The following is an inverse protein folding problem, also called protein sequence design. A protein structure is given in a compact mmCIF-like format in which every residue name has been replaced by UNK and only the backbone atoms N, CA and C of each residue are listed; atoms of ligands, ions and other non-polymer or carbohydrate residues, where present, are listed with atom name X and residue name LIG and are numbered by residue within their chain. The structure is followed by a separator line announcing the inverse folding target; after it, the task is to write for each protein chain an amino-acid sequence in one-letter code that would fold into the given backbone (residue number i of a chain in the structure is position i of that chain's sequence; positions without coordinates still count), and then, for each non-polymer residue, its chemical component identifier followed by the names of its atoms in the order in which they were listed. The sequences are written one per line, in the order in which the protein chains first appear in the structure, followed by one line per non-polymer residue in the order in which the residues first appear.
data_IF_434644264016
#
_entry.id   IF_434644264016
#
_cell.length_a   1.000
_cell.length_b   1.000
_cell.length_c   1.000
_cell.angle_alpha   90.00
_cell.angle_beta   90.00
_cell.angle_gamma   90.00
#
_symmetry.space_group_name_H-M   'P 1'
#
loop_
_entity.id
_entity.type
_entity.pdbx_description
1 polymer ?
#
# COMPACT_ATOMS: atom_id res chain seq x y z
N UNK A 1 -33.52 -6.01 12.86
CA UNK A 1 -34.04 -4.81 12.33
C UNK A 1 -32.75 -3.67 12.72
N UNK A 2 -31.80 -3.59 11.70
CA UNK A 2 -30.47 -2.67 11.69
C UNK A 2 -31.35 -0.88 11.79
N UNK A 3 -31.09 -0.36 12.78
CA UNK A 3 -31.34 0.67 12.90
C UNK A 3 -30.13 1.77 11.53
N UNK A 4 -31.33 2.74 10.78
CA UNK A 4 -31.44 3.65 9.60
C UNK A 4 -29.77 4.38 9.59
N UNK A 5 -29.22 4.76 11.10
CA UNK A 5 -28.52 5.51 11.01
C UNK A 5 -27.29 4.41 11.25
N UNK A 6 -27.09 3.29 11.64
CA UNK A 6 -25.89 2.22 11.51
C UNK A 6 -25.85 1.86 10.34
N UNK A 7 -26.42 1.64 9.57
CA UNK A 7 -26.42 1.26 8.38
C UNK A 7 -25.59 2.05 7.09
N UNK A 8 -26.36 3.14 6.92
CA UNK A 8 -25.54 4.28 6.12
C UNK A 8 -24.14 4.57 6.48
N UNK A 9 -23.70 3.81 7.55
CA UNK A 9 -21.97 4.23 8.06
C UNK A 9 -21.55 3.18 7.53
N UNK A 10 -21.78 2.07 7.38
CA UNK A 10 -21.34 1.02 6.79
C UNK A 10 -21.29 1.43 4.87
N UNK A 11 -20.07 1.45 4.67
CA UNK A 11 -20.00 1.97 2.80
C UNK A 11 -20.67 0.91 1.95
N UNK A 12 -20.69 -0.40 2.14
CA UNK A 12 -21.20 -0.67 1.24
C UNK A 12 -22.84 -0.69 0.68
N UNK A 13 -23.02 -0.14 1.95
CA UNK A 13 -24.50 0.18 2.54
C UNK A 13 -24.95 1.49 1.57
N UNK A 14 -24.26 2.33 1.27
CA UNK A 14 -24.08 4.03 1.50
C UNK A 14 -25.21 4.64 0.45
N UNK A 15 -25.37 3.90 -1.26
CA UNK A 15 -26.35 4.20 -2.17
C UNK A 15 -27.96 3.15 -1.86
N UNK A 16 -27.87 2.41 -0.78
CA UNK A 16 -29.20 1.79 -0.90
C UNK A 16 -29.98 2.47 0.51
N UNK A 17 -31.28 2.15 -0.22
CA UNK A 17 -32.16 2.60 0.80
C UNK A 17 -32.55 1.64 1.88
N UNK A 18 -32.74 1.91 3.25
CA UNK A 18 -32.75 1.04 4.62
C UNK A 18 -33.62 -0.64 4.10
N UNK A 19 -34.33 -0.23 3.61
CA UNK A 19 -34.98 -1.22 3.07
C UNK A 19 -34.91 -2.53 2.23
N UNK A 20 -33.67 -1.40 0.97
CA UNK A 20 -32.84 -2.09 0.35
C UNK A 20 -31.68 -2.99 0.67
N UNK A 21 -31.08 -2.20 1.88
CA UNK A 21 -30.15 -2.71 3.20
C UNK A 21 -30.49 -3.79 3.00
N UNK A 22 -31.73 -3.97 3.85
CA UNK A 22 -32.32 -5.21 4.59
C UNK A 22 -32.60 -6.83 3.86
N UNK A 23 -32.91 -6.39 2.66
CA UNK A 23 -32.71 -7.36 1.58
C UNK A 23 -31.72 -7.81 1.71
N UNK A 24 -30.55 -7.64 1.60
CA UNK A 24 -29.10 -7.91 1.59
C UNK A 24 -28.72 -8.78 2.93
N UNK A 25 -29.14 -7.78 3.88
CA UNK A 25 -28.44 -8.36 5.45
C UNK A 25 -29.43 -9.67 5.88
N UNK A 26 -31.04 -9.61 5.25
CA UNK A 26 -31.62 -10.79 5.42
C UNK A 26 -30.72 -12.20 4.37
N UNK A 27 -30.19 -11.55 3.78
CA UNK A 27 -29.21 -12.78 3.08
C UNK A 27 -27.99 -13.69 3.46
N UNK A 28 -27.32 -12.60 4.64
CA UNK A 28 -26.18 -12.77 5.48
C UNK A 28 -26.33 -13.79 6.76
N UNK A 29 -25.52 -14.48 6.81
CA UNK A 29 -25.28 -15.28 8.40
C UNK A 29 -24.74 -14.87 9.78
N UNK A 30 -24.96 -15.00 10.56
CA UNK A 30 -24.01 -14.35 11.90
C UNK A 30 -22.67 -15.22 12.21
N UNK A 31 -21.97 -14.46 12.60
CA UNK A 31 -20.67 -15.46 12.82
C UNK A 31 -20.09 -14.53 13.64
N UNK A 32 -19.37 -15.04 14.78
CA UNK A 32 -18.89 -14.93 15.86
C UNK A 32 -17.42 -15.48 16.40
N UNK A 33 -16.92 -14.35 16.87
CA UNK A 33 -15.31 -15.24 16.69
C UNK A 33 -14.53 -14.59 18.44
N UNK A 34 -13.52 -15.43 18.99
CA UNK A 34 -13.08 -14.79 20.27
C UNK A 34 -11.78 -13.94 19.46
N UNK A 35 -11.26 -13.37 20.30
CA UNK A 35 -10.07 -12.95 20.03
C UNK A 35 -8.32 -14.10 19.44
N UNK A 36 -7.76 -13.70 18.42
CA UNK A 36 -6.83 -15.41 18.09
C UNK A 36 -7.43 -15.93 17.06
N UNK A 37 -8.38 -15.92 16.52
CA UNK A 37 -9.22 -16.91 16.16
C UNK A 37 -9.23 -16.79 14.51
N UNK A 38 -8.96 -17.59 13.33
CA UNK A 38 -9.38 -17.07 12.41
C UNK A 38 -10.09 -16.88 11.64
N UNK A 39 -10.91 -15.95 10.74
CA UNK A 39 -11.67 -15.98 9.85
C UNK A 39 -11.74 -16.88 8.69
N UNK A 40 -10.70 -17.03 8.34
CA UNK A 40 -9.82 -17.65 6.91
C UNK A 40 -8.78 -17.41 7.19
N UNK A 41 -7.59 -18.34 6.13
CA UNK A 41 -6.62 -18.65 5.77
C UNK A 41 -6.01 -18.22 4.20
N UNK A 42 -4.61 -17.78 4.13
CA UNK A 42 -4.44 -17.73 2.74
C UNK A 42 -4.57 -18.92 2.16
N UNK A 43 -5.18 -18.96 1.35
CA UNK A 43 -5.56 -20.22 0.43
C UNK A 43 -6.47 -20.75 -0.06
N UNK A 44 -7.48 -20.27 1.71
CA UNK A 44 -8.23 -20.97 1.61
C UNK A 44 -9.41 -20.75 0.21
N UNK A 45 -9.83 -21.52 -0.25
CA UNK A 45 -11.51 -20.90 -1.33
C UNK A 45 -12.73 -20.09 -0.60
N UNK A 46 -12.34 -18.88 -1.32
CA UNK A 46 -13.37 -17.85 -0.86
C UNK A 46 -14.50 -17.90 -1.68
N UNK A 47 -15.91 -18.10 -1.27
CA UNK A 47 -17.25 -18.11 -1.49
C UNK A 47 -18.13 -17.24 -0.79
N UNK A 48 -17.39 -16.82 0.21
CA UNK A 48 -18.10 -15.34 0.77
C UNK A 48 -17.43 -14.49 0.88
N UNK A 49 -17.95 -13.20 1.56
CA UNK A 49 -17.04 -11.95 1.90
C UNK A 49 -17.98 -11.81 3.53
N UNK A 50 -17.24 -10.84 4.13
CA UNK A 50 -17.62 -10.71 5.32
C UNK A 50 -17.97 -9.21 5.84
N UNK A 51 -19.19 -8.93 6.83
CA UNK A 51 -18.77 -7.62 6.99
C UNK A 51 -19.00 -7.41 8.74
N UNK A 52 -17.98 -6.30 8.85
CA UNK A 52 -17.49 -7.09 10.60
C UNK A 52 -18.84 -5.63 11.43
N UNK A 53 -19.36 -6.19 12.22
CA UNK A 53 -20.14 -5.22 13.18
C UNK A 53 -19.49 -4.68 14.32
N UNK A 54 -18.75 -5.71 14.78
CA UNK A 54 -18.18 -5.50 15.80
C UNK A 54 -17.36 -6.10 16.30
N UNK A 55 -16.40 -5.26 17.08
CA UNK A 55 -14.71 -5.82 17.29
C UNK A 55 -13.57 -5.29 16.11
N UNK A 56 -12.89 -6.21 15.57
CA UNK A 56 -11.16 -5.96 15.02
C UNK A 56 -10.68 -7.43 14.55
N UNK A 57 -10.60 -7.15 13.62
CA UNK A 57 -9.62 -8.18 12.47
C UNK A 57 -8.54 -7.67 11.45
N UNK A 58 -7.47 -8.35 11.72
CA UNK A 58 -5.91 -8.06 11.17
C UNK A 58 -6.12 -9.22 9.83
N UNK A 59 -5.13 -8.27 8.83
CA UNK A 59 -5.14 -9.31 7.40
C UNK A 59 -3.55 -9.38 8.29
N UNK A 60 -3.05 -10.83 7.83
CA UNK A 60 -1.87 -11.55 7.85
C UNK A 60 -1.18 -12.14 6.49
N UNK A 61 -0.04 -11.78 5.98
CA UNK A 61 0.21 -12.72 4.77
C UNK A 61 1.89 -12.82 6.00
N UNK A 62 2.14 -14.22 5.11
CA UNK A 62 3.66 -14.90 5.60
C UNK A 62 4.70 -14.00 4.50
N UNK A 63 5.43 -14.15 4.85
CA UNK A 63 6.52 -12.84 4.16
C UNK A 63 7.92 -13.72 3.89
N UNK A 64 8.18 -14.34 4.76
CA UNK A 64 9.36 -15.41 4.99
C UNK A 64 9.01 -16.59 5.96
N UNK A 65 8.77 -17.30 5.85
CA UNK A 65 8.60 -18.59 6.03
C UNK A 65 7.91 -18.30 7.46
N UNK A 66 8.56 -17.65 8.73
CA UNK A 66 8.06 -18.07 9.60
C UNK A 66 7.24 -16.39 10.35
N UNK A 67 7.73 -15.14 9.92
CA UNK A 67 7.32 -14.07 10.34
C UNK A 67 5.82 -13.68 9.68
N UNK A 68 4.57 -13.62 10.60
CA UNK A 68 2.92 -12.88 9.97
C UNK A 68 3.26 -11.31 10.03
N UNK A 69 3.09 -10.99 9.11
CA UNK A 69 3.02 -9.60 9.19
C UNK A 69 1.79 -8.63 9.10
N UNK A 70 1.45 -8.29 9.95
CA UNK A 70 0.14 -7.45 9.30
C UNK A 70 -0.32 -6.30 8.62
N UNK A 71 -1.12 -6.75 7.49
CA UNK A 71 -1.12 -5.96 6.46
C UNK A 71 -1.78 -4.72 6.52
N UNK A 72 -3.15 -5.01 7.53
CA UNK A 72 -3.84 -3.95 7.66
C UNK A 72 -5.00 -4.17 8.72
N UNK A 73 -5.83 -3.52 9.61
CA UNK A 73 -6.54 -4.00 10.51
C UNK A 73 -7.71 -3.24 10.07
N UNK A 74 -9.33 -3.83 10.27
CA UNK A 74 -10.39 -3.16 10.14
C UNK A 74 -11.19 -3.84 11.13
N UNK A 75 -12.38 -2.66 11.21
CA UNK A 75 -13.29 -2.50 12.18
C UNK A 75 -14.72 -2.43 11.68
N UNK A 76 -15.35 -1.87 12.58
CA UNK A 76 -16.76 -1.87 12.05
C UNK A 76 -17.28 -1.61 10.91
N UNK A 77 -18.19 -1.57 10.01
CA UNK A 77 -18.56 -1.58 8.81
C UNK A 77 -17.42 -1.58 7.55
N UNK A 78 -15.81 -1.86 7.99
CA UNK A 78 -15.51 -2.65 6.35
C UNK A 78 -15.93 -3.95 6.55
N UNK A 79 -15.49 -4.00 5.08
CA UNK A 79 -15.56 -5.51 4.24
C UNK A 79 -14.14 -6.14 4.28
N UNK A 80 -14.29 -7.78 4.26
CA UNK A 80 -13.23 -8.77 4.00
C UNK A 80 -13.38 -9.78 3.25
N UNK A 81 -12.73 -10.02 2.36
CA UNK A 81 -13.15 -11.43 1.38
C UNK A 81 -13.43 -11.13 0.64
N UNK A 82 -13.87 -10.27 0.01
CA UNK A 82 -14.54 -9.45 -0.92
C UNK A 82 -13.62 -9.59 -1.94
N UNK A 83 -12.50 -10.19 -2.12
CA UNK A 83 -11.59 -9.86 -3.39
C UNK A 83 -11.83 -11.49 -4.01
N UNK A 84 -11.80 -12.24 -3.36
CA UNK A 84 -12.10 -13.68 -3.46
C UNK A 84 -13.56 -13.56 -3.53
N UNK A 85 -14.34 -13.07 -3.29
CA UNK A 85 -16.47 -12.82 -3.69
C UNK A 85 -16.14 -12.31 -5.03
N UNK A 86 -15.35 -11.72 -5.53
CA UNK A 86 -15.36 -11.29 -6.61
C UNK A 86 -14.96 -12.13 -7.71
N UNK A 87 -13.99 -12.25 -7.89
CA UNK A 87 -13.65 -13.22 -8.55
C UNK A 87 -13.62 -14.70 -8.54
N UNK A 88 -13.49 -15.55 -7.80
CA UNK A 88 -13.49 -16.62 -7.24
C UNK A 88 -12.08 -17.11 -7.05
N UNK A 89 -11.26 -16.46 -6.97
CA UNK A 89 -9.96 -16.89 -6.66
C UNK A 89 -9.63 -17.39 -4.93
N UNK A 90 -8.67 -17.76 -4.63
CA UNK A 90 -8.33 -18.55 -3.27
C UNK A 90 -7.99 -17.22 -2.47
N UNK A 91 -8.47 -17.21 -0.97
CA UNK A 91 -7.77 -16.21 -0.25
C UNK A 91 -6.26 -15.78 -0.40
N UNK A 92 -6.72 -14.05 -0.53
CA UNK A 92 -4.87 -13.61 -1.03
C UNK A 92 -4.04 -13.45 0.33
N UNK A 93 -4.79 -13.61 1.44
CA UNK A 93 -4.50 -13.66 2.99
C UNK A 93 -4.92 -14.06 3.49
N UNK A 94 -4.26 -14.54 5.36
CA UNK A 94 -5.05 -14.68 6.44
C UNK A 94 -5.80 -13.62 7.35
N UNK A 95 -6.77 -13.45 7.97
CA UNK A 95 -7.63 -13.08 8.51
C UNK A 95 -7.93 -13.48 9.72
N UNK A 96 -7.54 -12.75 11.01
CA UNK A 96 -7.28 -13.18 12.38
C UNK A 96 -8.31 -11.96 13.26
N UNK A 97 -8.79 -12.37 13.62
CA UNK A 97 -9.58 -11.42 15.04
C UNK A 97 -8.53 -11.00 15.88
N UNK A 98 -8.49 -9.95 16.37
CA UNK A 98 -7.42 -9.00 17.63
C UNK A 98 -8.29 -9.30 18.92
N UNK A 99 -9.69 -9.15 18.91
CA UNK A 99 -10.39 -8.55 19.76
C UNK A 99 -12.04 -9.76 19.43
N UNK A 100 -12.61 -9.53 20.39
CA UNK A 100 -14.30 -10.64 20.60
C UNK A 100 -14.74 -9.50 19.14
N UNK A 101 -15.04 -10.86 17.92
CA UNK A 101 -15.74 -9.44 16.77
C UNK A 101 -16.79 -10.48 16.78
N UNK A 102 -17.43 -9.75 15.95
CA UNK A 102 -19.05 -10.17 15.29
C UNK A 102 -19.43 -9.55 13.60
N UNK A 103 -19.79 -10.75 13.13
CA UNK A 103 -19.44 -10.21 11.21
C UNK A 103 -20.95 -10.64 11.11
N UNK A 104 -20.96 -9.97 9.90
CA UNK A 104 -22.47 -10.79 8.83
C UNK A 104 -21.23 -11.66 7.25
N UNK A 105 -21.99 -12.90 7.34
CA UNK A 105 -21.26 -13.43 6.34
C UNK A 105 -22.07 -13.79 5.25
N UNK A 106 -21.41 -13.19 4.09
CA UNK A 106 -22.62 -13.28 2.60
C UNK A 106 -21.54 -14.02 2.08
N UNK A 107 -22.69 -15.18 1.48
CA UNK A 107 -21.84 -16.08 0.53
C UNK A 107 -22.65 -15.64 -0.63
N UNK A 108 -21.54 -16.03 -1.96
CA UNK A 108 -22.05 -16.05 -3.65
C UNK A 108 -23.33 -16.29 -3.63
N UNK A 109 -23.55 -18.10 -2.47
CA UNK A 109 -24.65 -18.64 -3.24
C UNK A 109 -25.92 -17.34 -2.86
N UNK A 110 -26.34 -17.09 -1.77
CA UNK A 110 -27.12 -16.09 -1.25
C UNK A 110 -27.35 -15.02 -2.00
N UNK A 111 -26.20 -14.74 -2.00
CA UNK A 111 -26.07 -13.05 -2.61
C UNK A 111 -26.76 -13.38 -4.32
N UNK A 112 -26.18 -14.52 -5.09
CA UNK A 112 -26.69 -14.91 -6.39
C UNK A 112 -28.46 -15.16 -6.36
N UNK A 113 -29.30 -15.14 -5.38
CA UNK A 113 -30.39 -15.08 -5.12
C UNK A 113 -31.08 -13.82 -5.31
N UNK A 114 -30.16 -12.65 -3.94
CA UNK A 114 -30.45 -10.94 -4.44
C UNK A 114 -30.14 -10.59 -5.98
N UNK A 115 -29.10 -11.06 -6.78
CA UNK A 115 -28.66 -10.44 -7.62
C UNK A 115 -30.03 -11.02 -9.11
N UNK A 116 -30.86 -12.31 -8.88
CA UNK A 116 -31.66 -12.49 -9.49
C UNK A 116 -33.12 -12.00 -9.29
N UNK A 117 -33.69 -11.96 -7.75
CA UNK A 117 -35.12 -11.26 -7.57
C UNK A 117 -34.65 -9.72 -7.28
N UNK A 118 -33.65 -8.99 -6.90
CA UNK A 118 -33.77 -7.54 -7.07
C UNK A 118 -32.20 -6.91 -7.85
N UNK A 119 -31.98 -7.11 -9.06
CA UNK A 119 -31.05 -7.02 -9.84
C UNK A 119 -30.35 -5.30 -9.94
N UNK A 120 -31.14 -4.28 -9.19
CA UNK A 120 -31.46 -3.42 -8.89
C UNK A 120 -30.43 -2.94 -7.68
N UNK A 121 -30.39 -3.60 -6.32
CA UNK A 121 -30.01 -3.76 -5.00
C UNK A 121 -28.63 -4.15 -5.87
N UNK A 122 -28.49 -5.45 -6.43
CA UNK A 122 -27.17 -6.10 -6.46
C UNK A 122 -26.31 -5.05 -7.40
N UNK A 123 -26.84 -4.57 -8.27
CA UNK A 123 -26.49 -3.75 -9.17
C UNK A 123 -25.44 -2.47 -8.03
N UNK A 124 -26.28 -2.15 -7.20
CA UNK A 124 -26.19 -0.67 -6.16
C UNK A 124 -24.91 -1.38 -5.05
N UNK A 125 -25.11 -2.68 -4.82
CA UNK A 125 -24.27 -3.24 -3.48
C UNK A 125 -23.22 -3.43 -4.49
N UNK A 126 -22.88 -4.19 -5.43
CA UNK A 126 -21.46 -4.07 -6.43
C UNK A 126 -20.75 -2.81 -6.41
N UNK A 127 -21.27 -1.52 -7.16
CA UNK A 127 -20.73 0.18 -7.37
C UNK A 127 -19.94 0.06 -5.90
N UNK A 128 -20.88 -0.05 -4.66
CA UNK A 128 -20.54 0.53 -3.55
C UNK A 128 -18.94 -0.55 -3.28
N UNK A 129 -19.10 -1.80 -3.51
CA UNK A 129 -17.87 -2.70 -3.05
C UNK A 129 -16.57 -2.27 -4.33
N UNK A 130 -17.07 -1.77 -5.30
CA UNK A 130 -16.05 -0.96 -6.19
C UNK A 130 -15.10 -0.19 -6.05
N UNK A 131 -16.24 0.18 -5.42
CA UNK A 131 -15.65 1.75 -4.39
C UNK A 131 -14.82 1.74 -2.93
N UNK A 132 -15.37 0.75 -2.64
CA UNK A 132 -14.27 0.35 -1.63
C UNK A 132 -12.68 -0.41 -2.23
N UNK A 133 -12.94 -1.42 -3.22
CA UNK A 133 -11.63 -1.73 -4.05
C UNK A 133 -11.31 -0.59 -4.14
N UNK A 134 -11.21 0.29 -4.86
CA UNK A 134 -10.73 1.46 -5.54
C UNK A 134 -9.98 1.94 -4.63
N UNK A 135 -10.50 2.45 -3.25
CA UNK A 135 -10.42 3.30 -2.19
C UNK A 135 -8.90 2.21 -1.68
N UNK A 136 -9.12 1.08 -1.63
CA UNK A 136 -8.04 0.47 -1.02
C UNK A 136 -6.99 0.49 -1.88
N UNK A 137 -7.03 0.11 -3.02
CA UNK A 137 -5.97 -0.45 -4.49
C UNK A 137 -4.99 1.08 -3.86
N UNK A 138 -6.17 2.42 -4.06
CA UNK A 138 -5.42 3.79 -4.08
C UNK A 138 -4.16 3.89 -3.16
N UNK A 139 -4.78 3.33 -1.46
CA UNK A 139 -4.11 4.01 -0.28
C UNK A 139 -2.74 2.65 -0.19
N UNK A 140 -2.97 1.30 -0.66
CA UNK A 140 -2.09 0.12 -0.84
C UNK A 140 -0.92 0.45 -2.15
N UNK A 141 -1.33 1.44 -3.26
CA UNK A 141 -0.25 1.99 -4.15
C UNK A 141 0.39 3.04 -3.92
N UNK A 142 0.10 4.04 -2.65
CA UNK A 142 0.74 4.72 -2.21
C UNK A 142 1.45 4.60 -1.07
N UNK A 143 1.01 3.65 -0.49
CA UNK A 143 2.05 2.60 0.81
C UNK A 143 3.26 2.30 0.04
N UNK A 144 2.56 1.91 -1.19
CA UNK A 144 4.07 1.22 -1.97
C UNK A 144 5.33 1.73 -2.57
N UNK A 145 4.48 3.38 -3.40
CA UNK A 145 5.18 3.96 -3.88
C UNK A 145 6.29 4.48 -2.58
N UNK A 146 5.73 5.06 -1.54
CA UNK A 146 6.26 5.48 -0.02
C UNK A 146 7.63 4.49 0.38
N UNK A 147 7.22 3.00 0.41
CA UNK A 147 8.12 2.23 0.69
C UNK A 147 9.35 1.62 -0.50
N UNK A 148 8.95 1.84 -2.09
CA UNK A 148 9.96 1.77 -3.08
C UNK A 148 10.70 3.03 -3.13
N UNK A 149 10.26 4.38 -2.71
CA UNK A 149 11.26 5.39 -2.57
C UNK A 149 12.03 5.60 -1.30
N UNK A 150 11.43 4.99 -0.26
CA UNK A 150 12.33 4.82 1.04
C UNK A 150 13.47 4.03 0.48
N UNK A 151 13.29 2.94 -0.23
CA UNK A 151 14.19 2.11 -0.51
C UNK A 151 15.10 2.50 -1.52
N UNK A 152 14.57 3.48 -2.42
CA UNK A 152 15.59 3.96 -3.36
C UNK A 152 16.48 4.67 -2.79
N UNK A 153 15.93 5.79 -1.92
CA UNK A 153 16.25 6.38 -1.04
C UNK A 153 17.58 5.67 -0.26
N UNK A 154 17.38 4.83 0.68
CA UNK A 154 18.16 3.96 1.61
C UNK A 154 19.10 3.06 1.23
N UNK A 155 18.76 2.52 0.17
CA UNK A 155 20.18 1.84 -1.03
C UNK A 155 20.77 2.78 -1.70
N UNK A 156 20.06 4.47 -1.83
CA UNK A 156 21.40 4.97 -3.06
C UNK A 156 20.87 4.85 -4.29
N UNK A 157 19.95 3.94 -4.62
CA UNK A 157 19.70 3.49 -6.31
C UNK A 157 18.95 4.47 -6.73
N UNK A 158 18.66 5.79 -6.76
CA UNK A 158 18.14 7.33 -7.17
C UNK A 158 19.63 7.60 -8.03
N UNK A 159 20.60 7.53 -7.65
CA UNK A 159 22.16 8.11 -7.92
C UNK A 159 22.59 7.62 -9.22
N UNK A 160 22.05 6.17 -9.27
CA UNK A 160 22.37 5.21 -10.11
C UNK A 160 21.70 5.92 -11.31
N UNK A 161 21.54 6.91 -11.78
CA UNK A 161 21.55 7.33 -12.92
C UNK A 161 22.43 6.70 -14.17
N UNK A 162 22.18 5.40 -14.22
CA UNK A 162 23.46 4.80 -15.14
C UNK A 162 22.91 5.86 -17.01
N UNK A 163 22.01 6.50 -17.15
CA UNK A 163 22.26 7.39 -18.38
C UNK A 163 23.25 8.74 -18.17
N UNK A 164 23.04 9.07 -16.87
CA UNK A 164 23.80 10.80 -16.67
C UNK A 164 25.58 10.23 -16.72
N UNK A 165 25.70 8.80 -15.92
CA UNK A 165 26.67 7.86 -15.92
C UNK A 165 27.43 8.14 -17.80
N UNK A 166 26.89 7.71 -18.61
CA UNK A 166 27.39 7.74 -19.81
C UNK A 166 27.69 9.43 -20.94
N UNK A 167 27.33 10.56 -20.16
CA UNK A 167 27.23 11.65 -20.84
C UNK A 167 28.15 13.02 -20.38
N UNK A 168 28.50 12.28 -19.23
CA UNK A 168 29.04 13.80 -18.34
C UNK A 168 30.64 13.75 -17.60
N UNK A 169 31.23 12.58 -17.72
CA UNK A 169 32.79 12.21 -17.22
C UNK A 169 33.66 13.20 -17.71
N UNK A 170 33.23 14.30 -18.14
CA UNK A 170 34.28 15.39 -18.34
C UNK A 170 35.12 15.88 -17.27
N UNK A 171 36.49 16.15 -17.72
CA UNK A 171 37.60 15.86 -16.67
C UNK A 171 37.75 17.61 -15.78
N UNK A 172 38.06 18.27 -14.80
CA UNK A 172 37.71 19.39 -13.91
C UNK A 172 39.30 19.55 -13.17
N UNK A 173 39.45 20.73 -12.99
CA UNK A 173 40.42 20.78 -12.48
C UNK A 173 40.00 21.87 -11.09
N UNK A 174 40.03 21.37 -9.69
CA UNK A 174 39.20 22.09 -8.15
C UNK A 174 40.54 22.75 -7.25
N UNK A 175 40.61 24.26 -7.36
CA UNK A 175 40.98 24.86 -7.01
C UNK A 175 40.61 25.24 -5.62
N UNK A 176 41.33 25.09 -4.40
CA UNK A 176 41.01 24.93 -2.72
C UNK A 176 41.39 25.95 -2.09
N UNK A 177 40.55 26.69 -0.98
CA UNK A 177 40.93 27.82 -0.33
C UNK A 177 42.63 28.14 0.26
N UNK A 178 43.34 26.83 0.54
CA UNK A 178 44.05 26.57 0.72
C UNK A 178 45.47 26.62 -0.14
N UNK A 179 45.12 26.68 -1.23
CA UNK A 179 45.91 27.04 -2.43
C UNK A 179 46.41 25.47 -2.74
N UNK A 180 45.54 24.61 -2.43
CA UNK A 180 46.12 23.93 -3.12
C UNK A 180 45.22 23.25 -4.39
N UNK A 181 45.38 21.92 -5.57
CA UNK A 181 44.19 22.10 -6.67
C UNK A 181 44.11 20.49 -6.95
N UNK A 182 43.02 19.96 -6.79
CA UNK A 182 42.67 18.53 -7.41
C UNK A 182 42.17 18.77 -8.97
N UNK A 183 42.62 17.18 -9.05
CA UNK A 183 42.06 17.44 -10.68
C UNK A 183 41.24 15.63 -10.76
N UNK A 184 39.95 15.59 -11.18
CA UNK A 184 39.27 14.96 -11.38
C UNK A 184 38.17 14.74 -12.04
N UNK A 185 36.98 13.68 -12.34
CA UNK A 185 36.33 13.78 -13.26
C UNK A 185 34.74 13.93 -12.46
N UNK A 186 33.75 14.67 -12.15
CA UNK A 186 32.83 15.23 -11.56
C UNK A 186 31.71 14.17 -11.93
N UNK A 187 31.53 13.13 -10.87
CA UNK A 187 30.28 11.95 -10.78
C UNK A 187 28.59 12.49 -10.12
N UNK A 188 28.94 13.54 -9.43
CA UNK A 188 27.88 13.65 -9.67
C UNK A 188 28.20 15.64 -8.48
N UNK A 189 27.08 16.37 -8.57
CA UNK A 189 27.24 17.54 -8.21
C UNK A 189 25.59 17.94 -7.64
N UNK A 190 25.46 17.62 -5.59
CA UNK A 190 23.94 17.70 -5.01
C UNK A 190 24.17 19.36 -4.55
N UNK A 191 23.13 19.94 -4.85
CA UNK A 191 22.52 21.08 -4.60
C UNK A 191 21.75 20.72 -2.88
N UNK A 192 22.41 21.21 -2.09
CA UNK A 192 21.58 21.81 -0.72
C UNK A 192 21.39 23.17 -0.39
N UNK A 193 20.67 23.31 0.91
CA UNK A 193 20.42 24.71 1.40
C UNK A 193 21.58 25.66 1.35
N UNK A 194 22.60 25.36 1.72
CA UNK A 194 23.92 25.76 2.65
C UNK A 194 24.64 26.09 1.52
N UNK A 195 24.54 25.34 -0.24
CA UNK A 195 25.14 25.05 -0.88
C UNK A 195 25.69 23.97 -1.90
N UNK A 196 26.92 23.53 -2.51
CA UNK A 196 26.99 22.44 -3.44
C UNK A 196 27.78 21.54 -2.66
N UNK A 197 27.95 20.40 -3.02
CA UNK A 197 28.88 19.05 -2.74
C UNK A 197 29.23 18.74 -3.86
N UNK A 198 30.24 18.29 -4.47
CA UNK A 198 31.11 17.76 -5.32
C UNK A 198 31.85 16.29 -4.83
N UNK A 199 31.13 15.37 -5.87
CA UNK A 199 32.39 14.14 -5.54
C UNK A 199 32.90 14.38 -6.87
N UNK A 200 34.32 13.96 -6.71
CA UNK A 200 35.09 13.59 -7.68
C UNK A 200 35.58 12.14 -7.81
N UNK A 201 35.51 11.42 -8.91
CA UNK A 201 36.25 10.72 -9.96
C UNK A 201 38.56 11.36 -9.76
N UNK A 202 39.32 10.59 -9.10
CA UNK A 202 40.78 11.17 -9.16
C UNK A 202 41.00 9.63 -10.05
N UNK A 203 42.45 10.28 -10.89
CA UNK A 203 42.78 9.36 -11.96
C UNK A 203 43.13 7.85 -10.93
N UNK A 204 43.36 7.55 -9.81
CA UNK A 204 43.71 6.57 -9.22
C UNK A 204 42.47 5.48 -9.06
N UNK A 205 41.70 5.79 -9.59
CA UNK A 205 40.48 5.46 -9.04
C UNK A 205 39.74 5.63 -7.72
N UNK A 206 40.12 6.74 -6.51
CA UNK A 206 39.36 6.93 -5.73
C UNK A 206 38.41 8.01 -5.43
N UNK A 207 37.12 8.21 -4.89
CA UNK A 207 36.56 8.66 -4.45
C UNK A 207 36.61 10.06 -3.67
N UNK A 208 36.41 11.39 -3.84
CA UNK A 208 36.51 12.64 -3.12
C UNK A 208 35.63 12.92 -3.13
N UNK A 209 35.45 13.87 -1.70
CA UNK A 209 33.64 14.54 -1.38
C UNK A 209 34.62 15.92 -1.24
N UNK A 210 34.17 17.40 -1.92
CA UNK A 210 34.91 18.43 -1.58
C UNK A 210 33.35 19.07 -1.49
N UNK A 211 33.37 20.14 -0.53
CA UNK A 211 32.17 20.82 0.02
C UNK A 211 31.91 21.86 -0.53
N UNK A 212 30.90 23.01 -0.88
CA UNK A 212 31.32 24.27 -1.88
C UNK A 212 32.16 25.22 -1.06
N UNK A 213 32.11 25.51 0.35
CA UNK A 213 33.20 26.51 0.85
C UNK A 213 34.50 25.98 1.27
N UNK A 214 34.92 25.22 0.59
CA UNK A 214 36.20 24.46 0.64
C UNK A 214 36.84 25.21 -1.15
N UNK A 215 36.15 25.14 -2.09
CA UNK A 215 36.24 25.54 -3.28
C UNK A 215 36.17 27.32 -3.55
N UNK A 216 37.47 26.89 -4.11
CA UNK A 216 38.01 28.86 -4.95
C UNK A 216 37.43 29.03 -6.16
N UNK A 217 37.56 28.12 -6.76
CA UNK A 217 37.50 28.43 -8.82
C UNK A 217 37.25 26.69 -9.06
N UNK A 218 37.02 26.71 -10.42
CA UNK A 218 36.83 25.22 -10.79
C UNK A 218 37.01 25.42 -12.58
N UNK A 219 38.08 24.95 -13.28
CA UNK A 219 38.27 24.98 -14.44
C UNK A 219 37.96 24.11 -15.50
N UNK A 220 37.11 24.03 -16.28
CA UNK A 220 36.39 22.82 -16.99
C UNK A 220 37.51 22.91 -18.45
N UNK A 221 38.10 21.36 -18.41
CA UNK A 221 38.92 21.07 -20.12
C UNK A 221 37.83 21.74 -21.13
#
# INVERSE_FOLDING_TARGET
MAEEGKLNRWRLFAELTSEDADVVLKACEERNLVGGEELFRENDPGDSLFIVQSGRVDIFKNIRGDVDRSLASFGPGDVIGEMSFIDGARRSATARTTEKSEFLVLSRQSFAKVQRDRPDIAAAFFRNMAGIVASRLRTTNELYREAVAFSIEATGAHTLNLKALADELRPVTLHLAGGQSIAGRILQMDHHAAGYTVVLKLSNDQLTIIPYHAIQRIDLA
#
